data_IF_506841482889
#
_entry.id   IF_506841482889
#
_cell.length_a   1.000
_cell.length_b   1.000
_cell.length_c   1.000
_cell.angle_alpha   90.00
_cell.angle_beta   90.00
_cell.angle_gamma   90.00
#
_symmetry.space_group_name_H-M   'P 1'
#
loop_
_entity.id
_entity.type
_entity.pdbx_description
1 polymer ?
#
# COMPACT_ATOMS: atom_id res chain seq x y z
N UNK A 1 -0.39 12.49 16.44
CA UNK A 1 -0.96 11.31 17.24
C UNK A 1 0.60 10.50 17.67
N UNK A 2 0.69 10.83 18.84
CA UNK A 2 2.31 10.04 19.31
C UNK A 2 2.06 8.82 20.08
N UNK A 3 1.64 8.04 19.52
CA UNK A 3 1.97 6.99 19.64
C UNK A 3 2.40 5.45 18.35
N UNK A 4 2.36 4.67 18.92
CA UNK A 4 3.20 3.48 17.35
C UNK A 4 2.03 3.37 16.71
N UNK A 5 0.43 3.82 16.80
CA UNK A 5 -0.36 3.25 16.26
C UNK A 5 -0.36 3.69 14.92
N UNK A 6 -0.57 3.20 13.71
CA UNK A 6 -0.59 3.43 12.54
C UNK A 6 -2.34 4.15 12.13
N UNK A 7 -1.46 5.41 11.20
CA UNK A 7 -2.26 6.28 10.68
C UNK A 7 -2.53 6.38 9.36
N UNK A 8 -1.48 5.34 8.73
CA UNK A 8 -1.62 5.64 6.67
C UNK A 8 -1.90 4.17 6.45
N UNK A 9 -1.42 3.08 6.97
CA UNK A 9 -1.84 1.25 6.65
C UNK A 9 -0.12 0.96 6.12
N UNK A 10 0.24 1.58 5.52
CA UNK A 10 1.68 0.82 5.24
C UNK A 10 1.89 0.05 6.22
N UNK A 11 2.61 0.38 7.61
CA UNK A 11 3.18 -0.30 8.63
C UNK A 11 2.26 -1.88 8.76
N UNK A 12 0.95 -1.22 8.97
CA UNK A 12 0.25 -2.30 9.11
C UNK A 12 0.06 -3.86 7.75
N UNK A 13 0.09 -2.92 6.42
CA UNK A 13 0.38 -3.47 5.01
C UNK A 13 1.61 -4.84 5.74
N UNK A 14 2.87 -4.08 5.45
CA UNK A 14 4.21 -4.69 5.59
C UNK A 14 4.22 -5.73 7.00
N UNK A 15 4.08 -5.46 7.98
CA UNK A 15 4.19 -6.60 9.50
C UNK A 15 3.20 -7.46 8.98
N UNK A 16 2.10 -7.37 8.72
CA UNK A 16 1.19 -8.69 8.14
C UNK A 16 1.54 -9.11 6.78
N UNK A 17 2.04 -8.96 5.73
CA UNK A 17 2.74 -9.69 4.96
C UNK A 17 4.00 -10.66 5.79
N UNK A 18 4.72 -9.88 6.12
CA UNK A 18 5.94 -10.60 7.07
C UNK A 18 5.51 -11.48 7.98
N UNK A 19 4.69 -11.52 9.11
CA UNK A 19 4.32 -12.65 9.89
C UNK A 19 2.88 -12.27 10.65
N UNK A 20 2.04 -11.55 9.51
CA UNK A 20 0.49 -11.67 9.91
C UNK A 20 -0.21 -12.92 10.29
N UNK A 21 -0.80 -12.99 11.66
CA UNK A 21 -1.68 -14.56 11.60
C UNK A 21 -2.64 -14.67 11.14
N UNK A 22 -3.10 -15.93 10.87
CA UNK A 22 -4.41 -16.06 9.97
C UNK A 22 -5.55 -15.77 10.19
N UNK A 23 -6.43 -15.09 9.55
CA UNK A 23 -7.33 -14.26 9.47
C UNK A 23 -8.16 -14.88 8.53
N UNK A 24 -9.21 -15.87 8.96
CA UNK A 24 -10.63 -16.13 8.02
C UNK A 24 -11.46 -15.51 6.86
N UNK A 25 -11.89 -15.51 6.23
CA UNK A 25 -12.71 -14.59 5.18
C UNK A 25 -12.44 -13.01 5.03
N UNK A 26 -10.77 -13.10 4.74
CA UNK A 26 -11.18 -11.82 4.24
C UNK A 26 -10.74 -11.89 2.84
N UNK A 27 -10.92 -10.40 1.91
CA UNK A 27 -11.06 -9.98 0.85
C UNK A 27 -10.49 -8.83 0.63
N UNK A 28 -10.37 -8.36 -0.63
CA UNK A 28 -9.96 -6.76 -1.24
C UNK A 28 -11.12 -6.59 -1.87
N UNK A 29 -12.32 -6.11 -1.13
CA UNK A 29 -13.95 -6.15 -1.53
C UNK A 29 -14.26 -6.99 -2.37
N UNK A 30 -14.14 -8.48 -2.05
CA UNK A 30 -14.72 -9.41 -2.87
C UNK A 30 -13.38 -10.37 -3.73
N UNK A 31 -12.23 -9.31 -4.35
CA UNK A 31 -11.01 -10.31 -4.74
C UNK A 31 -10.24 -10.32 -3.71
N UNK A 32 -9.39 -11.42 -4.17
CA UNK A 32 -8.28 -12.12 -3.98
C UNK A 32 -9.03 -13.08 -2.43
N UNK A 33 -10.41 -13.78 -2.52
CA UNK A 33 -11.00 -14.11 -1.28
C UNK A 33 -10.00 -15.37 -1.41
N UNK A 34 -9.47 -15.49 -0.98
CA UNK A 34 -8.78 -16.73 0.21
C UNK A 34 -8.61 -16.26 1.36
N UNK A 35 -8.43 -17.34 2.65
CA UNK A 35 -7.95 -17.15 3.65
C UNK A 35 -6.32 -16.64 3.83
N UNK A 36 -5.91 -15.50 4.75
CA UNK A 36 -5.25 -14.83 5.07
C UNK A 36 -4.13 -15.37 5.44
N UNK A 37 -3.36 -16.86 5.24
CA UNK A 37 -2.70 -17.10 5.33
C UNK A 37 -1.09 -16.84 4.19
N UNK A 38 -1.33 -15.98 4.31
CA UNK A 38 -0.36 -15.27 3.05
C UNK A 38 0.91 -14.78 3.77
N UNK A 39 1.37 -15.12 5.27
CA UNK A 39 2.47 -14.30 5.84
C UNK A 39 3.68 -15.17 5.71
N UNK A 40 4.50 -14.38 5.61
CA UNK A 40 5.69 -15.81 5.24
C UNK A 40 6.51 -16.00 6.95
N UNK A 41 5.95 -15.58 7.78
CA UNK A 41 6.47 -16.26 9.15
C UNK A 41 5.03 -15.96 10.28
N UNK A 42 4.25 -17.40 10.11
CA UNK A 42 2.79 -17.22 10.57
C UNK A 42 3.18 -17.10 12.40
N UNK A 43 4.07 -17.88 12.40
CA UNK A 43 4.51 -17.91 14.01
C UNK A 43 5.63 -17.00 14.86
N UNK A 44 6.32 -15.84 14.37
CA UNK A 44 6.89 -14.84 14.67
C UNK A 44 6.64 -13.57 15.29
N UNK A 45 7.11 -13.15 16.19
CA UNK A 45 6.42 -12.32 16.84
C UNK A 45 7.22 -10.90 16.59
N UNK A 46 6.44 -10.22 16.70
CA UNK A 46 6.04 -8.48 16.17
C UNK A 46 6.78 -7.42 16.74
N UNK A 47 7.99 -6.85 16.82
CA UNK A 47 7.99 -5.82 17.68
C UNK A 47 8.12 -4.28 16.25
N UNK A 48 7.47 -3.11 16.88
CA UNK A 48 6.53 -2.39 15.61
C UNK A 48 7.75 -0.84 16.43
N UNK A 49 8.69 -0.45 15.34
CA UNK A 49 9.54 0.86 15.86
C UNK A 49 8.80 1.80 15.06
N UNK A 50 7.95 2.87 15.26
CA UNK A 50 7.47 3.52 14.45
C UNK A 50 8.30 5.07 14.25
N UNK A 51 8.94 5.25 13.02
CA UNK A 51 9.95 6.37 12.70
C UNK A 51 9.05 7.35 11.77
N UNK A 52 8.17 7.00 11.46
CA UNK A 52 7.75 7.83 10.41
C UNK A 52 6.59 8.22 10.48
N UNK A 53 6.53 9.68 10.64
CA UNK A 53 5.54 9.93 10.83
C UNK A 53 4.02 11.31 10.01
N UNK A 54 3.43 11.63 10.12
CA UNK A 54 2.67 12.63 9.38
C UNK A 54 3.14 13.78 8.94
N UNK A 55 3.97 14.56 9.71
CA UNK A 55 4.63 15.85 10.13
C UNK A 55 6.22 15.34 8.88
N UNK A 56 7.27 14.06 9.12
CA UNK A 56 7.72 14.29 8.36
C UNK A 56 8.84 12.56 8.41
N UNK A 57 9.54 12.47 7.72
CA UNK A 57 10.43 11.59 7.94
C UNK A 57 11.91 12.13 8.53
N UNK A 58 12.49 11.78 9.51
CA UNK A 58 14.10 12.16 10.22
C UNK A 58 14.61 11.28 10.35
N UNK A 59 15.75 11.52 10.07
CA UNK A 59 16.91 10.30 10.01
C UNK A 59 17.24 10.37 11.52
N UNK A 60 17.09 10.89 12.13
CA UNK A 60 17.34 11.02 13.42
C UNK A 60 16.05 9.57 14.67
N UNK A 61 15.13 10.15 13.54
CA UNK A 61 14.07 8.65 14.73
C UNK A 61 14.11 7.92 13.69
N UNK A 62 14.69 7.37 12.96
CA UNK A 62 14.99 6.20 12.05
C UNK A 62 16.07 5.57 12.74
N UNK A 63 17.39 6.18 13.02
CA UNK A 63 18.40 6.20 13.55
C UNK A 63 17.86 5.46 14.86
N UNK A 64 17.18 6.03 16.12
CA UNK A 64 16.79 5.77 17.63
C UNK A 64 16.36 4.23 17.38
N UNK A 65 14.98 4.57 16.79
CA UNK A 65 13.94 2.90 16.17
C UNK A 65 15.44 1.87 15.94
N UNK A 66 15.96 2.09 14.89
CA UNK A 66 17.14 1.10 14.82
C UNK A 66 17.92 0.28 15.84
N UNK A 67 18.99 1.59 16.82
CA UNK A 67 19.31 1.56 18.27
C UNK A 67 18.48 0.55 19.07
N UNK A 68 17.34 0.76 18.91
CA UNK A 68 16.10 0.49 19.69
C UNK A 68 16.09 -0.93 19.59
N UNK A 69 15.39 -1.64 17.99
CA UNK A 69 15.49 -2.68 17.72
C UNK A 69 16.53 -4.03 18.15
N UNK A 70 17.76 -3.14 17.66
CA UNK A 70 18.89 -3.94 18.27
C UNK A 70 19.55 -4.21 19.72
N UNK A 71 18.81 -3.15 20.35
CA UNK A 71 19.27 -3.31 21.57
C UNK A 71 17.77 -4.60 22.61
N UNK A 72 16.70 -4.69 22.00
CA UNK A 72 16.13 -5.51 22.15
C UNK A 72 16.11 -6.94 21.84
N UNK A 73 17.25 -6.78 20.33
CA UNK A 73 17.39 -8.51 20.35
C UNK A 73 16.61 -8.61 19.28
N UNK A 74 16.54 -8.21 18.21
CA UNK A 74 15.30 -9.01 17.13
C UNK A 74 16.18 -10.11 16.21
N UNK A 75 15.51 -10.71 16.02
CA UNK A 75 16.28 -11.44 14.77
C UNK A 75 16.45 -11.00 13.78
N UNK A 76 15.24 -10.30 13.18
CA UNK A 76 15.08 -9.90 11.48
C UNK A 76 14.68 -8.30 11.72
N UNK A 77 14.79 -7.60 11.48
CA UNK A 77 14.85 -6.11 10.90
C UNK A 77 14.45 -5.58 9.56
N UNK A 78 12.76 -5.70 8.89
CA UNK A 78 12.50 -5.25 7.52
C UNK A 78 12.01 -3.60 7.68
N UNK A 79 12.76 -3.31 6.45
CA UNK A 79 12.39 -1.77 6.14
C UNK A 79 11.62 -1.62 4.94
N UNK A 80 10.75 -0.87 4.21
CA UNK A 80 10.13 -0.74 3.37
C UNK A 80 10.35 0.82 3.40
N UNK A 81 11.07 1.76 3.32
CA UNK A 81 11.71 3.11 3.13
C UNK A 81 13.26 3.07 2.58
N UNK A 82 13.19 4.44 1.94
CA UNK A 82 14.73 4.59 2.13
C UNK A 82 14.77 6.00 1.88
N UNK A 83 16.42 6.57 1.80
CA UNK A 83 16.91 7.84 1.85
C UNK A 83 17.30 8.33 0.89
N UNK A 84 16.87 9.22 0.08
CA UNK A 84 17.89 9.52 -1.65
C UNK A 84 18.55 9.86 -1.62
N UNK A 85 19.40 9.87 -2.86
CA UNK A 85 20.63 10.89 -2.83
C UNK A 85 21.88 11.08 -2.03
N UNK A 86 22.04 10.53 -1.20
CA UNK A 86 22.97 9.94 -0.12
C UNK A 86 24.06 9.46 -0.15
N UNK A 87 25.09 9.66 0.37
CA UNK A 87 26.27 8.51 0.08
C UNK A 87 26.22 7.94 1.62
N UNK A 88 27.06 6.58 1.27
CA UNK A 88 26.70 5.58 2.04
C UNK A 88 27.23 5.99 4.08
N UNK A 89 28.56 6.90 4.10
CA UNK A 89 28.79 7.63 4.87
C UNK A 89 27.97 8.39 5.87
N UNK A 90 26.39 8.85 4.65
CA UNK A 90 26.06 9.58 5.41
C UNK A 90 24.57 8.93 5.50
N UNK A 91 23.96 7.78 5.32
CA UNK A 91 22.93 7.18 4.77
C UNK A 91 22.72 6.76 6.05
N UNK A 92 21.35 6.93 6.87
CA UNK A 92 21.25 6.66 7.81
C UNK A 92 20.91 4.74 7.88
N UNK A 93 20.06 4.26 6.75
CA UNK A 93 20.03 2.80 6.65
C UNK A 93 21.10 2.55 6.57
N UNK A 94 22.38 2.93 6.23
CA UNK A 94 23.99 1.99 5.99
C UNK A 94 24.22 2.23 7.13
N UNK A 95 24.54 3.14 7.96
CA UNK A 95 25.02 3.14 9.23
C UNK A 95 24.41 2.13 10.31
N UNK A 96 23.37 2.22 10.52
CA UNK A 96 22.24 1.31 11.28
C UNK A 96 22.28 0.14 10.55
N UNK A 97 21.97 0.08 9.93
CA UNK A 97 22.22 -1.92 9.06
C UNK A 97 23.81 -2.22 9.46
N UNK A 98 24.87 -1.53 9.45
CA UNK A 98 26.27 -1.98 9.46
C UNK A 98 25.84 -2.56 11.10
N UNK A 99 25.71 -1.51 11.93
CA UNK A 99 25.73 -1.56 13.47
C UNK A 99 25.17 -3.21 14.25
N UNK A 100 23.67 -2.89 12.51
CA UNK A 100 22.55 -4.84 13.42
C UNK A 100 23.33 -5.52 12.86
N UNK A 101 24.33 -5.63 11.71
CA UNK A 101 24.75 -6.60 11.33
C UNK A 101 26.27 -6.96 12.18
N UNK A 102 26.54 -6.36 12.70
CA UNK A 102 27.74 -6.61 13.70
C UNK A 102 27.28 -7.33 15.14
N UNK A 103 25.21 -7.25 15.17
CA UNK A 103 24.80 -8.15 16.15
C UNK A 103 24.47 -8.82 15.39
N UNK A 104 24.40 -9.54 14.60
CA UNK A 104 24.34 -10.91 13.48
C UNK A 104 22.83 -10.66 13.53
N UNK A 105 22.26 -9.85 13.08
CA UNK A 105 20.82 -9.35 13.13
C UNK A 105 20.60 -9.08 11.53
N UNK A 106 19.74 -9.47 10.63
CA UNK A 106 19.42 -9.59 9.26
C UNK A 106 18.84 -8.41 8.73
N UNK A 107 18.94 -7.73 8.16
CA UNK A 107 18.50 -6.20 7.95
C UNK A 107 17.98 -6.09 6.05
N UNK A 108 16.42 -6.71 6.02
CA UNK A 108 15.78 -6.39 4.73
C UNK A 108 15.49 -5.27 4.28
N UNK A 109 15.76 -5.12 3.21
CA UNK A 109 15.21 -3.39 2.56
C UNK A 109 14.48 -3.42 1.47
N UNK A 110 13.57 -2.84 1.08
CA UNK A 110 13.13 -2.29 -0.52
C UNK A 110 14.10 -1.52 -1.35
N UNK A 111 13.77 -2.06 -2.59
CA UNK A 111 15.17 -1.38 -3.77
C UNK A 111 14.62 0.07 -3.84
N UNK A 112 13.42 0.21 -3.60
CA UNK A 112 12.84 1.07 -4.43
C UNK A 112 11.79 1.18 -5.12
N UNK A 113 11.21 2.29 -5.82
CA UNK A 113 9.73 2.29 -6.75
C UNK A 113 9.95 2.95 -8.08
N UNK A 114 11.27 3.73 -8.26
CA UNK A 114 11.79 4.64 -9.19
C UNK A 114 12.26 4.14 -10.47
N UNK A 115 12.20 2.88 -10.62
CA UNK A 115 12.14 2.06 -12.06
C UNK A 115 11.22 2.36 -13.15
N UNK A 116 12.12 2.36 -14.27
CA UNK A 116 12.74 0.99 -15.03
C UNK A 116 14.43 1.37 -15.36
N UNK A 117 14.78 2.23 -15.17
CA UNK A 117 15.75 3.14 -15.87
C UNK A 117 16.96 2.93 -15.03
N UNK A 118 18.35 2.19 -15.56
CA UNK A 118 19.03 1.73 -14.78
C UNK A 118 19.40 2.63 -13.59
N UNK A 119 20.21 2.52 -12.63
CA UNK A 119 20.80 3.12 -11.19
C UNK A 119 19.49 3.68 -10.96
N UNK A 120 18.32 3.33 -10.77
CA UNK A 120 17.27 3.82 -9.84
C UNK A 120 16.81 3.11 -8.44
N UNK A 121 17.86 2.41 -7.96
CA UNK A 121 17.72 1.69 -6.95
C UNK A 121 18.06 2.92 -5.92
N UNK A 122 16.90 3.05 -5.03
CA UNK A 122 17.19 3.66 -3.56
C UNK A 122 18.16 3.28 -2.58
N UNK A 123 18.38 1.81 -2.89
CA UNK A 123 19.17 1.19 -1.76
C UNK A 123 20.33 0.15 -2.21
N UNK A 124 21.59 0.18 -2.11
CA UNK A 124 22.59 0.09 -2.98
C UNK A 124 23.59 -0.68 -1.62
N UNK A 125 22.77 -1.09 -0.34
CA UNK A 125 23.94 -1.31 0.62
C UNK A 125 24.28 -2.37 0.33
N UNK A 126 25.91 -3.00 0.70
CA UNK A 126 25.97 -4.73 0.31
C UNK A 126 25.87 -5.17 1.93
N UNK A 127 25.36 -4.50 3.02
CA UNK A 127 25.24 -5.58 4.05
C UNK A 127 23.49 -5.90 4.01
N UNK A 128 23.08 -4.98 3.01
CA UNK A 128 21.37 -5.37 3.28
C UNK A 128 20.82 -6.04 2.28
N UNK A 129 20.12 -7.21 2.42
CA UNK A 129 19.18 -7.98 1.60
C UNK A 129 17.71 -6.57 0.92
N UNK A 130 18.53 -6.58 0.09
CA UNK A 130 17.98 -5.83 -1.21
C UNK A 130 16.98 -6.32 -1.86
N UNK A 131 15.79 -5.95 -1.90
CA UNK A 131 14.34 -7.01 -2.17
C UNK A 131 13.96 -6.14 -3.52
N UNK A 132 13.77 -6.46 -4.41
CA UNK A 132 12.94 -6.38 -5.70
C UNK A 132 11.34 -6.67 -5.26
N UNK A 133 10.91 -6.07 -6.66
CA UNK A 133 9.00 -6.08 -6.60
C UNK A 133 9.07 -7.29 -7.88
N UNK A 134 8.38 -8.25 -7.92
CA UNK A 134 7.74 -8.67 -8.71
C UNK A 134 6.70 -9.07 -9.01
N UNK A 135 6.03 -9.16 -10.03
CA UNK A 135 4.50 -10.01 -10.07
C UNK A 135 4.25 -11.47 -10.22
N UNK A 136 3.22 -11.78 -9.72
CA UNK A 136 2.26 -13.18 -8.91
C UNK A 136 1.41 -13.41 -10.27
N UNK A 137 0.93 -14.70 -10.47
CA UNK A 137 0.22 -15.32 -10.99
C UNK A 137 -0.98 -14.68 -11.40
N UNK A 138 -1.22 -14.60 -9.81
CA UNK A 138 -2.79 -13.72 -9.12
C UNK A 138 -2.64 -12.31 -9.95
N UNK A 139 -4.00 -12.13 -10.43
CA UNK A 139 -4.45 -10.41 -11.34
C UNK A 139 -5.92 -10.34 -10.88
N UNK A 140 -6.50 -9.39 -11.01
CA UNK A 140 -7.99 -9.03 -10.78
C UNK A 140 -8.76 -8.40 -12.31
N UNK A 141 -9.39 -9.33 -12.19
CA UNK A 141 -10.27 -9.19 -13.63
C UNK A 141 -11.68 -8.36 -13.77
N UNK A 142 -11.76 -7.51 -14.68
CA UNK A 142 -13.14 -7.13 -15.38
C UNK A 142 -13.29 -7.95 -16.48
N UNK A 143 -14.77 -8.43 -16.50
CA UNK A 143 -14.95 -9.30 -17.93
C UNK A 143 -15.61 -8.60 -18.51
N UNK A 144 -15.54 -7.77 -20.08
CA UNK A 144 -15.96 -7.02 -20.90
C UNK A 144 -16.51 -8.01 -22.02
N UNK A 145 -18.13 -7.96 -22.57
CA UNK A 145 -18.53 -8.56 -23.08
C UNK A 145 -19.12 -7.91 -24.25
N UNK A 146 -18.81 -7.81 -26.09
CA UNK A 146 -19.19 -6.95 -26.70
C UNK A 146 -19.95 -7.85 -27.76
N UNK A 147 -21.37 -7.85 -27.71
CA UNK A 147 -22.18 -8.98 -28.55
C UNK A 147 -21.47 -10.05 -28.28
N UNK A 148 -20.66 -10.74 -28.99
CA UNK A 148 -20.21 -12.46 -29.29
C UNK A 148 -18.67 -12.41 -28.78
N UNK A 149 -18.17 -11.39 -28.44
CA UNK A 149 -16.58 -10.53 -28.31
C UNK A 149 -16.33 -10.63 -26.71
N UNK A 150 -15.94 -11.92 -25.98
CA UNK A 150 -15.65 -11.54 -24.60
C UNK A 150 -14.34 -11.31 -24.29
N UNK A 151 -13.77 -9.95 -23.38
CA UNK A 151 -12.41 -10.01 -23.13
C UNK A 151 -12.24 -9.91 -21.57
N UNK A 152 -11.40 -10.53 -20.68
CA UNK A 152 -11.12 -10.35 -20.06
C UNK A 152 -9.77 -9.09 -19.55
N UNK A 153 -10.23 -8.19 -18.78
CA UNK A 153 -9.05 -7.62 -18.63
C UNK A 153 -9.03 -7.02 -16.68
N UNK A 154 -7.94 -5.87 -17.14
CA UNK A 154 -7.60 -6.19 -15.62
C UNK A 154 -8.60 -4.35 -14.82
N UNK A 155 -9.36 -4.98 -13.25
CA UNK A 155 -10.32 -3.90 -12.87
C UNK A 155 -10.21 -4.60 -10.89
N UNK A 156 -9.96 -2.97 -10.32
CA UNK A 156 -9.67 -3.72 -8.78
C UNK A 156 -11.38 -2.67 -8.72
N UNK A 157 -12.41 -2.35 -8.98
CA UNK A 157 -13.43 -1.26 -8.59
C UNK A 157 -13.76 -2.05 -7.42
N UNK A 158 -14.08 -1.35 -6.71
CA UNK A 158 -14.28 -2.22 -5.33
C UNK A 158 -15.89 -2.53 -4.73
N UNK A 159 -16.71 -2.69 -5.19
CA UNK A 159 -18.36 -2.87 -5.52
C UNK A 159 -18.39 -3.84 -6.94
N UNK A 160 -19.99 -4.26 -6.61
CA UNK A 160 -20.23 -5.07 -7.68
C UNK A 160 -20.97 -4.29 -8.64
N UNK A 161 -20.49 -3.79 -9.17
CA UNK A 161 -21.10 -3.04 -10.40
C UNK A 161 -22.22 -3.38 -11.30
N UNK A 162 -23.52 -2.93 -11.22
CA UNK A 162 -24.22 -3.52 -12.07
C UNK A 162 -24.37 -2.49 -13.55
N UNK A 163 -23.46 -3.26 -14.41
CA UNK A 163 -23.03 -3.03 -15.60
C UNK A 163 -23.53 -3.59 -16.72
N UNK A 164 -24.42 -3.64 -17.59
CA UNK A 164 -25.08 -5.15 -18.36
C UNK A 164 -25.88 -3.86 -19.66
N UNK A 165 -25.61 -4.43 -20.87
CA UNK A 165 -26.51 -3.84 -21.94
C UNK A 165 -26.06 -2.07 -22.23
N UNK A 166 -24.92 -1.31 -21.65
CA UNK A 166 -24.81 -0.20 -21.60
C UNK A 166 -24.32 -0.01 -22.55
N UNK A 167 -23.76 1.61 -23.35
CA UNK A 167 -23.91 1.67 -24.68
C UNK A 167 -22.66 2.58 -24.61
N UNK A 168 -21.65 1.82 -25.63
CA UNK A 168 -20.29 1.71 -25.71
C UNK A 168 -20.25 2.71 -26.66
N UNK A 169 -19.43 3.83 -26.34
CA UNK A 169 -19.50 4.95 -26.89
C UNK A 169 -17.57 5.13 -27.47
N UNK A 170 -17.26 5.30 -28.39
CA UNK A 170 -15.96 5.76 -29.16
C UNK A 170 -15.96 6.79 -29.97
N UNK A 171 -15.46 7.90 -29.42
CA UNK A 171 -15.40 9.35 -30.00
C UNK A 171 -13.66 9.63 -29.77
N UNK A 172 -13.03 10.03 -30.78
CA UNK A 172 -11.77 10.10 -30.95
C UNK A 172 -11.75 11.54 -30.16
N UNK A 173 -12.07 12.60 -30.10
CA UNK A 173 -12.46 13.99 -29.53
C UNK A 173 -12.32 13.63 -28.04
N UNK A 174 -13.25 12.56 -27.52
CA UNK A 174 -14.00 12.36 -26.07
C UNK A 174 -12.61 11.54 -25.65
N UNK A 175 -12.19 10.61 -26.35
CA UNK A 175 -10.83 9.76 -26.24
C UNK A 175 -9.82 10.35 -25.27
N UNK A 176 -9.58 11.21 -25.28
CA UNK A 176 -8.22 11.33 -24.97
C UNK A 176 -8.64 12.20 -23.55
N UNK A 177 -8.04 10.98 -23.07
CA UNK A 177 -7.82 11.47 -21.51
C UNK A 177 -8.23 12.58 -20.55
N UNK A 178 -8.77 13.29 -20.23
CA UNK A 178 -9.13 14.50 -19.18
C UNK A 178 -9.93 14.39 -18.10
N UNK A 179 -9.90 14.09 -17.29
CA UNK A 179 -10.51 14.07 -16.06
C UNK A 179 -11.88 15.19 -15.94
N UNK A 180 -12.45 15.58 -16.62
CA UNK A 180 -13.58 16.34 -16.88
C UNK A 180 -14.48 15.41 -17.25
N UNK A 181 -16.00 15.95 -16.57
CA UNK A 181 -16.97 15.81 -16.60
C UNK A 181 -17.32 15.47 -18.33
N UNK A 182 -17.56 14.36 -18.65
CA UNK A 182 -17.69 14.89 -20.05
C UNK A 182 -19.18 15.34 -21.06
N UNK A 183 -20.00 15.58 -19.88
CA UNK A 183 -21.67 15.72 -20.04
C UNK A 183 -21.94 14.63 -20.43
N UNK A 184 -21.34 13.31 -20.22
CA UNK A 184 -21.99 12.10 -20.33
C UNK A 184 -22.99 11.32 -19.14
N UNK A 185 -24.25 11.55 -19.83
CA UNK A 185 -25.08 11.13 -19.04
C UNK A 185 -25.00 9.31 -18.21
N UNK A 186 -25.77 9.24 -17.02
CA UNK A 186 -25.05 8.36 -16.32
C UNK A 186 -25.87 6.28 -17.28
N UNK A 187 -25.34 5.84 -17.44
CA UNK A 187 -25.84 5.17 -17.87
C UNK A 187 -24.77 4.65 -19.74
N UNK A 188 -23.78 5.11 -19.91
CA UNK A 188 -23.00 4.78 -21.01
C UNK A 188 -21.32 4.53 -20.51
N UNK A 189 -21.02 3.98 -21.69
CA UNK A 189 -19.44 3.46 -21.51
C UNK A 189 -18.44 3.53 -22.15
N UNK A 190 -17.68 4.82 -21.93
CA UNK A 190 -16.43 5.35 -22.48
C UNK A 190 -15.26 5.05 -23.15
N UNK A 191 -14.65 5.02 -24.23
CA UNK A 191 -13.50 4.16 -24.23
C UNK A 191 -12.34 5.62 -24.47
N UNK A 192 -11.53 5.19 -23.74
CA UNK A 192 -10.38 6.37 -23.49
C UNK A 192 -8.80 5.74 -24.09
N UNK A 193 -7.69 6.45 -24.69
CA UNK A 193 -6.24 6.19 -25.18
C UNK A 193 -5.60 6.84 -23.82
N UNK A 194 -5.03 5.79 -23.59
CA UNK A 194 -3.98 6.14 -22.54
C UNK A 194 -2.73 6.87 -22.84
N UNK A 195 -2.10 7.42 -22.27
CA UNK A 195 -0.63 8.22 -22.48
C UNK A 195 0.41 6.76 -23.61
N UNK A 196 -0.23 5.98 -23.37
CA UNK A 196 1.36 4.64 -23.65
C UNK A 196 0.37 3.54 -24.56
N UNK A 197 -0.21 3.72 -25.07
CA UNK A 197 -0.95 2.69 -25.84
C UNK A 197 -1.93 1.73 -25.36
N UNK A 198 -2.09 2.12 -23.87
CA UNK A 198 -3.38 1.55 -22.93
C UNK A 198 -4.57 2.19 -23.46
N UNK A 199 -5.52 1.15 -24.00
CA UNK A 199 -6.86 1.59 -24.09
C UNK A 199 -7.85 0.99 -22.65
N UNK A 200 -8.34 2.28 -21.96
CA UNK A 200 -9.09 1.63 -20.79
C UNK A 200 -10.63 2.06 -20.92
N UNK A 201 -11.74 1.52 -20.44
CA UNK A 201 -12.86 1.69 -20.34
C UNK A 201 -13.20 2.23 -19.05
N UNK A 202 -13.83 3.25 -19.48
CA UNK A 202 -14.23 4.27 -18.09
C UNK A 202 -15.69 4.09 -18.32
N UNK A 203 -16.49 3.56 -16.84
CA UNK A 203 -18.22 3.25 -16.84
C UNK A 203 -18.32 4.50 -15.75
N UNK A 204 -19.25 5.24 -15.70
CA UNK A 204 -19.36 6.68 -14.57
C UNK A 204 -20.17 5.41 -14.22
N UNK A 205 -20.49 5.04 -12.76
CA UNK A 205 -21.40 4.46 -11.91
C UNK A 205 -21.63 5.48 -11.16
N UNK A 206 -22.68 5.57 -10.92
CA UNK A 206 -23.65 6.42 -10.03
C UNK A 206 -22.50 6.44 -8.44
N UNK A 207 -22.21 7.87 -8.10
CA UNK A 207 -21.47 7.71 -6.58
C UNK A 207 -21.94 6.32 -5.48
N UNK A 208 -21.04 5.60 -5.47
CA UNK A 208 -21.39 4.67 -3.94
C UNK A 208 -21.40 5.66 -2.80
N UNK A 209 -22.80 6.58 -2.71
CA UNK A 209 -23.05 6.82 -1.13
C UNK A 209 -22.77 6.15 0.06
N UNK A 210 -21.91 6.26 1.05
CA UNK A 210 -21.61 5.88 1.85
C UNK A 210 -23.32 5.13 2.42
N UNK A 211 -23.33 3.65 2.29
CA UNK A 211 -24.44 3.05 3.68
C UNK A 211 -24.93 3.28 4.43
N UNK A 212 -25.47 4.58 5.27
CA UNK A 212 -25.55 5.16 6.64
C UNK A 212 -26.05 3.63 7.32
N UNK A 213 -24.52 3.04 8.28
CA UNK A 213 -24.83 1.93 8.74
C UNK A 213 -23.66 1.96 9.78
N UNK A 214 -23.12 2.49 10.66
CA UNK A 214 -23.45 2.87 11.96
C UNK A 214 -22.54 4.14 12.52
N UNK A 215 -23.68 5.43 12.44
CA UNK A 215 -23.67 6.28 13.45
C UNK A 215 -24.05 5.76 14.74
N UNK A 216 -23.20 5.48 15.54
CA UNK A 216 -23.80 5.60 17.00
C UNK A 216 -22.65 6.44 18.25
N UNK A 217 -22.70 7.78 18.54
CA UNK A 217 -22.51 7.95 19.54
C UNK A 217 -21.52 8.72 19.68
N UNK A 218 -20.82 10.19 19.27
CA UNK A 218 -20.41 10.88 19.64
C UNK A 218 -21.13 11.32 21.28
N UNK A 219 -20.29 10.58 22.08
CA UNK A 219 -20.87 11.11 23.65
C UNK A 219 -19.75 12.42 24.04
N UNK A 220 -20.18 13.41 23.70
CA UNK A 220 -19.31 14.54 24.73
C UNK A 220 -19.06 13.81 26.00
N UNK A 221 -17.57 13.86 26.40
CA UNK A 221 -17.17 13.73 27.91
C UNK A 221 -16.39 15.30 28.01
N UNK A 222 -16.58 16.07 28.69
CA UNK A 222 -15.98 16.99 29.63
C UNK A 222 -15.10 16.18 30.27
N UNK A 223 -13.77 17.25 30.17
CA UNK A 223 -12.90 17.47 31.21
C UNK A 223 -13.45 17.49 32.61
N UNK A 224 -12.69 16.87 33.51
CA UNK A 224 -12.11 18.25 34.65
C UNK A 224 -10.66 17.18 34.88
N UNK A 225 -9.89 18.48 35.41
CA UNK A 225 -8.75 18.56 35.66
C UNK A 225 -8.38 17.68 36.97
N UNK A 226 -7.12 16.94 37.31
CA UNK A 226 -6.84 16.75 38.86
C UNK A 226 -6.40 14.94 39.32
N UNK A 227 -5.20 15.08 39.56
CA UNK A 227 -5.63 13.89 40.69
C UNK A 227 -3.95 12.69 40.34
N UNK A 228 -3.46 12.51 40.58
CA UNK A 228 -2.37 11.70 41.38
C UNK A 228 -2.18 9.94 41.16
N UNK A 229 -0.44 9.84 40.65
CA UNK A 229 -0.33 8.76 40.70
C UNK A 229 -0.35 7.60 42.40
N UNK A 230 -0.53 6.24 41.94
CA UNK A 230 0.75 5.73 42.45
C UNK A 230 1.48 4.75 41.28
#
# INVERSE_FOLDING_TARGET
MNSARDTFGHSRHTSTTAAGNYVEGVTYFGYASRTARAAVALHARVAMYKVLWKEGENASDFLAGMDQAVADGVDVISISMGFDDIPLYEDPIAMASFCAMEKGELVSCSAGNDGPRLGSLHIGIPLVLTVAAGSIDCWFVGTLTLGKLTISAWSMFPARAGVANERLIYNKTISIYEEKDNGLGGGEMVTTSGKRGMRRLGVEVPSLQPTAGNQRSKQNSRHPLAGDFP
#
